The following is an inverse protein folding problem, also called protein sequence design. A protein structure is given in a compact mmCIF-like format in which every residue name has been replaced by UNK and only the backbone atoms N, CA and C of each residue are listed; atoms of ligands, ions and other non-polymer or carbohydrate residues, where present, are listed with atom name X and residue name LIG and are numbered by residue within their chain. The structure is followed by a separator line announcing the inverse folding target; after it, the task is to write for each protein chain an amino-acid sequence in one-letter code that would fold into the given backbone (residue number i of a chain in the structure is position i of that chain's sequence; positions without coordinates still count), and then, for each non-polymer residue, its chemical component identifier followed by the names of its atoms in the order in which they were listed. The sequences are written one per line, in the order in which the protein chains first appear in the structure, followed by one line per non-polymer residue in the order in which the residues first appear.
data_IF_677729401459
#
_entry.id   IF_677729401459
#
_cell.length_a   1.000
_cell.length_b   1.000
_cell.length_c   1.000
_cell.angle_alpha   90.00
_cell.angle_beta   90.00
_cell.angle_gamma   90.00
#
_symmetry.space_group_name_H-M   'P 1'
#
loop_
_entity.id
_entity.type
_entity.pdbx_description
1 polymer ?
#
# COMPACT_ATOMS: atom_id res chain seq x y z
N UNK A 1 4.79 13.58 12.33
CA UNK A 1 5.42 12.47 11.69
C UNK A 1 4.55 11.27 10.83
N UNK A 2 5.65 11.51 9.77
CA UNK A 2 4.62 10.47 8.34
C UNK A 2 4.32 9.16 8.80
N UNK A 3 2.69 9.25 8.58
CA UNK A 3 2.67 7.21 8.68
C UNK A 3 2.54 7.18 7.50
N UNK A 4 3.11 5.97 6.97
CA UNK A 4 3.26 5.42 5.72
C UNK A 4 2.73 3.70 5.98
N UNK A 5 1.19 3.08 4.91
CA UNK A 5 0.79 1.92 5.16
C UNK A 5 1.20 1.50 3.84
N UNK A 6 1.22 0.07 3.36
CA UNK A 6 1.46 -0.78 2.37
C UNK A 6 0.73 -1.42 2.62
N UNK A 7 -0.43 -2.03 2.15
CA UNK A 7 -1.32 -2.88 2.27
C UNK A 7 -1.52 -3.54 0.83
N UNK A 8 -1.13 -5.48 1.16
CA UNK A 8 -1.39 -5.70 0.12
C UNK A 8 -2.02 -7.40 0.18
N UNK A 9 -2.14 -7.58 -0.48
CA UNK A 9 -2.42 -9.35 -0.94
C UNK A 9 -1.17 -10.33 -1.01
N UNK A 10 -1.22 -11.63 -0.59
CA UNK A 10 0.22 -12.34 -1.27
C UNK A 10 0.42 -12.69 -2.29
N UNK A 11 -0.26 -13.27 -2.77
CA UNK A 11 -0.79 -13.27 -4.11
C UNK A 11 -0.59 -12.49 -5.56
N UNK A 12 -0.38 -11.44 -4.96
CA UNK A 12 -0.43 -9.71 -5.98
C UNK A 12 1.09 -9.49 -6.32
N UNK A 13 0.98 -9.91 -7.95
CA UNK A 13 2.41 -9.47 -8.63
C UNK A 13 3.28 -8.74 -8.16
N UNK A 14 2.46 -7.53 -8.04
CA UNK A 14 2.82 -6.14 -7.96
C UNK A 14 3.52 -6.23 -6.68
N UNK A 15 3.65 -6.60 -5.96
CA UNK A 15 4.06 -6.34 -4.32
C UNK A 15 5.44 -6.20 -4.13
N UNK A 16 7.04 -6.82 -5.03
CA UNK A 16 7.91 -6.30 -5.50
C UNK A 16 8.01 -5.12 -5.70
N UNK A 17 7.48 -4.90 -6.67
CA UNK A 17 7.54 -3.55 -7.44
C UNK A 17 7.12 -2.23 -6.40
N UNK A 18 5.78 -2.08 -6.08
CA UNK A 18 5.63 -1.05 -5.43
C UNK A 18 6.10 -0.68 -3.64
N UNK A 19 6.85 -1.84 -3.54
CA UNK A 19 8.11 -1.92 -2.21
C UNK A 19 8.99 -1.39 -2.92
N UNK A 20 9.66 -1.97 -3.67
CA UNK A 20 10.82 -0.95 -4.38
C UNK A 20 10.65 0.32 -4.93
N UNK A 21 9.17 0.51 -5.25
CA UNK A 21 9.08 1.81 -5.49
C UNK A 21 8.71 2.93 -4.10
N UNK A 22 8.42 2.41 -3.36
CA UNK A 22 8.43 3.25 -1.85
C UNK A 22 9.99 3.07 -1.91
N UNK A 23 10.72 2.00 -1.27
CA UNK A 23 11.74 2.58 -0.73
C UNK A 23 12.62 3.72 -1.82
N UNK A 24 12.82 3.75 -3.07
CA UNK A 24 13.50 5.24 -4.33
C UNK A 24 12.14 6.10 -3.99
N UNK A 25 11.07 6.26 -3.25
CA UNK A 25 10.55 7.53 -3.36
C UNK A 25 10.87 7.95 -1.70
N UNK A 26 11.16 7.32 -0.86
CA UNK A 26 11.75 7.60 0.41
C UNK A 26 13.28 7.72 0.83
N UNK A 27 13.52 7.43 -0.72
CA UNK A 27 15.36 7.61 -0.73
C UNK A 27 15.29 8.99 -1.76
N UNK A 28 14.69 9.43 -3.00
CA UNK A 28 14.62 11.00 -3.23
C UNK A 28 14.03 11.70 -2.57
N UNK A 29 13.22 11.74 -1.55
CA UNK A 29 12.44 12.65 -0.25
C UNK A 29 13.88 12.85 0.73
N UNK A 30 14.54 11.79 1.02
CA UNK A 30 15.60 12.33 1.84
C UNK A 30 14.69 12.02 3.13
N UNK A 31 13.66 11.07 3.59
CA UNK A 31 13.11 10.12 4.37
C UNK A 31 13.71 9.04 4.80
N UNK A 32 13.38 8.58 6.20
CA UNK A 32 13.82 7.68 6.71
C UNK A 32 12.73 6.78 6.14
N UNK A 33 13.17 5.29 5.84
CA UNK A 33 12.38 4.21 4.87
C UNK A 33 11.39 3.56 6.08
N UNK A 34 10.72 3.76 6.36
CA UNK A 34 9.64 3.30 7.61
C UNK A 34 8.01 3.51 7.29
N UNK A 35 7.53 2.31 7.11
CA UNK A 35 6.13 1.90 6.57
C UNK A 35 5.68 0.79 7.19
N UNK A 36 4.65 0.63 7.65
CA UNK A 36 3.72 -0.66 7.89
C UNK A 36 3.57 -1.21 7.11
N UNK A 37 3.12 -2.51 6.57
CA UNK A 37 2.75 -3.16 5.68
C UNK A 37 1.91 -4.43 6.31
N UNK A 38 0.53 -4.09 5.71
CA UNK A 38 -0.55 -5.40 5.61
C UNK A 38 -0.91 -6.55 5.08
N UNK A 39 -0.73 -7.57 5.35
CA UNK A 39 -1.72 -8.50 4.28
C UNK A 39 -2.92 -8.13 4.65
N UNK A 40 -3.59 -7.80 3.37
CA UNK A 40 -5.35 -7.45 3.93
C UNK A 40 -5.98 -9.13 4.20
N UNK A 41 -5.27 -10.23 3.83
CA UNK A 41 -5.99 -11.46 4.38
C UNK A 41 -5.39 -12.15 5.42
N UNK A 42 -4.67 -11.08 6.32
CA UNK A 42 -4.32 -11.24 7.75
C UNK A 42 -6.06 -11.56 8.76
N UNK A 43 -5.91 -11.80 9.43
CA UNK A 43 -6.56 -12.14 10.85
C UNK A 43 -6.09 -10.55 11.17
N UNK A 44 -5.02 -10.46 11.46
CA UNK A 44 -4.35 -9.37 12.45
C UNK A 44 -4.04 -8.45 11.20
N UNK A 45 -4.51 -7.74 10.12
CA UNK A 45 -4.29 -6.80 9.71
C UNK A 45 -6.03 -5.95 10.02
N UNK A 46 -5.77 -4.30 10.33
CA UNK A 46 -7.07 -3.48 10.94
C UNK A 46 -7.92 -3.49 9.90
N UNK A 47 -9.18 -3.11 10.41
CA UNK A 47 -10.30 -3.43 9.22
C UNK A 47 -9.93 -2.39 8.00
N UNK A 48 -9.84 -1.02 8.49
CA UNK A 48 -9.27 -0.21 7.16
C UNK A 48 -8.38 -0.90 6.30
N UNK A 49 -7.07 -1.53 6.37
CA UNK A 49 -6.64 -2.24 5.75
C UNK A 49 -7.34 -3.23 4.95
N UNK A 50 -8.76 -3.87 5.45
CA UNK A 50 -8.81 -5.20 4.58
C UNK A 50 -10.08 -4.47 3.40
N UNK A 51 -10.53 -3.15 3.85
CA UNK A 51 -10.82 -2.36 3.26
C UNK A 51 -10.34 -1.95 1.62
N UNK A 52 -8.97 -2.24 1.23
CA UNK A 52 -8.24 -1.50 0.24
C UNK A 52 -7.92 -2.57 -0.36
N UNK A 53 -7.67 -2.88 -2.08
CA UNK A 53 -8.10 -3.57 -2.83
C UNK A 53 -5.63 -3.47 -2.80
N UNK A 54 -5.28 -4.80 -3.36
CA UNK A 54 -3.77 -4.86 -3.36
C UNK A 54 -2.88 -4.18 -5.01
N UNK A 55 -1.88 -3.81 -4.69
CA UNK A 55 -1.12 -2.70 -3.65
C UNK A 55 -1.83 -1.80 -3.50
N UNK A 56 -2.55 -0.76 -2.38
CA UNK A 56 -2.41 0.64 -1.84
C UNK A 56 -1.70 0.87 -0.83
N UNK A 57 -1.41 1.99 -1.34
CA UNK A 57 -0.24 2.99 -0.37
C UNK A 57 -1.01 3.95 0.26
N UNK A 58 -1.27 4.24 1.47
CA UNK A 58 -1.88 5.31 2.31
C UNK A 58 -0.36 6.10 2.94
N UNK A 59 -0.88 7.45 2.87
CA UNK A 59 -0.25 8.13 3.43
C UNK A 59 -0.60 8.82 4.23
N UNK A 60 -0.87 8.94 5.86
CA UNK A 60 -1.71 9.40 6.44
C UNK A 60 -3.03 8.87 7.10
N UNK A 61 -2.99 7.39 6.38
CA UNK A 61 -4.56 7.14 6.11
C UNK A 61 -5.27 7.26 4.53
N UNK A 62 -4.84 8.22 4.10
CA UNK A 62 -5.10 8.59 3.04
C UNK A 62 -4.58 8.14 1.62
N UNK A 63 -5.23 7.24 0.61
CA UNK A 63 -4.45 6.76 -0.56
C UNK A 63 -3.45 7.73 -1.28
N UNK A 64 -2.85 7.39 -1.96
CA UNK A 64 -1.79 8.02 -2.91
C UNK A 64 -2.28 8.59 -4.32
N UNK A 65 -3.33 7.57 -4.21
CA UNK A 65 -4.17 7.90 -6.08
C UNK A 65 -5.74 8.32 -5.32
N UNK A 66 -5.87 8.82 -4.33
CA UNK A 66 -7.36 9.84 -3.91
C UNK A 66 -8.51 8.87 -3.87
N UNK A 67 -8.19 7.19 -4.37
CA UNK A 67 -9.32 6.16 -3.95
C UNK A 67 -9.58 6.14 -2.51
N UNK A 68 -11.23 6.50 -2.73
CA UNK A 68 -11.58 5.81 -1.02
C UNK A 68 -11.76 4.51 -0.86
N UNK A 69 -11.83 3.61 0.31
CA UNK A 69 -11.85 2.39 0.23
C UNK A 69 -13.18 1.77 -0.05
N UNK A 70 -13.25 0.63 -1.00
CA UNK A 70 -14.26 0.27 -1.15
C UNK A 70 -14.83 -0.81 -0.48
N UNK A 71 -15.51 -1.32 0.51
CA UNK A 71 -16.01 -2.97 0.70
C UNK A 71 -15.98 -3.79 -0.75
N UNK A 72 -14.67 -4.72 -0.25
CA UNK A 72 -15.06 -5.85 -1.50
C UNK A 72 -14.43 -5.59 -2.79
N UNK A 73 -13.79 -4.76 -2.56
CA UNK A 73 -12.38 -4.43 -3.65
C UNK A 73 -11.64 -5.85 -3.94
N UNK A 74 -12.13 -6.30 -5.01
CA UNK A 74 -10.83 -7.25 -5.34
C UNK A 74 -10.33 -7.19 -6.54
N UNK A 75 -9.74 -5.83 -7.16
CA UNK A 75 -9.38 -5.39 -7.98
C UNK A 75 -7.74 -5.57 -7.78
N UNK A 76 -6.82 -5.98 -8.71
CA UNK A 76 -5.72 -5.37 -8.80
C UNK A 76 -5.56 -4.39 -9.48
N UNK A 77 -4.80 -3.34 -8.68
CA UNK A 77 -3.93 -2.31 -8.88
C UNK A 77 -2.72 -2.14 -9.71
N UNK A 78 -2.47 -1.74 -10.92
CA UNK A 78 -1.32 -1.45 -11.93
C UNK A 78 -0.72 0.33 -11.41
N UNK A 79 0.38 -0.10 -11.27
CA UNK A 79 0.98 1.46 -11.13
C UNK A 79 1.93 1.48 -12.42
N UNK A 80 1.32 2.17 -13.92
CA UNK A 80 2.40 2.27 -15.04
C UNK A 80 3.60 2.93 -14.62
N UNK A 81 4.46 2.64 -15.10
CA UNK A 81 6.04 3.42 -14.58
C UNK A 81 7.15 2.19 -15.21
N UNK A 82 6.90 1.08 -15.52
CA UNK A 82 8.15 0.07 -15.38
C UNK A 82 9.30 0.08 -16.73
#
# INVERSE_FOLDING_TARGET
MLNVEFIFDKDCPNVKSTRANLMKAFSKAKLSAQWKEWDRNSEEAPEHAKMHGSPTVLINGKDIMGVEPETGANCCRVYEGA
#
